data_IF_706891487182
#
_entry.id   IF_706891487182
#
_cell.length_a   1.000
_cell.length_b   1.000
_cell.length_c   1.000
_cell.angle_alpha   90.00
_cell.angle_beta   90.00
_cell.angle_gamma   90.00
#
_symmetry.space_group_name_H-M   'P 1'
#
loop_
_entity.id
_entity.type
_entity.pdbx_description
1 polymer ?
#
# COMPACT_ATOMS: atom_id res chain seq x y z
N UNK A 1 -17.06 8.07 -26.38
CA UNK A 1 -16.53 6.13 -26.28
C UNK A 1 -14.97 6.54 -26.18
N UNK A 2 -14.14 6.73 -27.38
CA UNK A 2 -12.53 6.60 -27.67
C UNK A 2 -12.37 7.84 -26.10
N UNK A 3 -12.45 8.44 -25.88
CA UNK A 3 -11.82 9.34 -24.59
C UNK A 3 -11.96 9.02 -23.06
N UNK A 4 -13.43 8.10 -23.25
CA UNK A 4 -13.51 7.55 -22.30
C UNK A 4 -12.85 5.98 -21.72
N UNK A 5 -12.30 5.62 -22.89
CA UNK A 5 -11.29 4.19 -22.85
C UNK A 5 -9.58 5.21 -22.10
N UNK A 6 -10.04 5.84 -23.29
CA UNK A 6 -7.95 6.51 -22.74
C UNK A 6 -8.12 6.88 -21.90
N UNK A 7 -9.27 7.64 -20.84
CA UNK A 7 -9.03 8.09 -19.87
C UNK A 7 -8.95 6.62 -18.51
N UNK A 8 -9.41 5.85 -18.73
CA UNK A 8 -9.85 4.60 -18.12
C UNK A 8 -8.79 3.60 -18.09
N UNK A 9 -7.65 3.31 -19.02
CA UNK A 9 -6.54 3.25 -19.19
C UNK A 9 -5.66 3.90 -18.37
N UNK A 10 -5.41 5.53 -19.06
CA UNK A 10 -4.56 5.91 -18.13
C UNK A 10 -4.76 5.95 -16.41
N UNK A 11 -6.13 6.10 -16.08
CA UNK A 11 -6.18 5.92 -14.57
C UNK A 11 -5.58 4.46 -13.91
N UNK A 12 -5.94 3.31 -14.05
CA UNK A 12 -6.06 2.34 -14.90
C UNK A 12 -4.35 1.75 -13.99
N UNK A 13 -3.53 2.70 -14.88
CA UNK A 13 -1.82 2.82 -14.51
C UNK A 13 -1.52 3.84 -13.41
N UNK A 14 -2.21 5.15 -13.24
CA UNK A 14 -1.50 6.12 -12.94
C UNK A 14 -2.01 5.62 -11.36
N UNK A 15 -3.40 4.94 -11.13
CA UNK A 15 -4.19 5.12 -9.60
C UNK A 15 -2.95 3.90 -8.86
N UNK A 16 -2.65 2.66 -9.65
CA UNK A 16 -1.65 1.81 -8.98
C UNK A 16 -0.76 2.07 -8.33
N UNK A 17 -0.12 3.14 -9.16
CA UNK A 17 1.37 3.83 -9.08
C UNK A 17 1.88 4.82 -8.23
N UNK A 18 0.42 5.84 -8.03
CA UNK A 18 0.18 6.65 -6.82
C UNK A 18 -0.14 5.94 -5.81
N UNK A 19 -0.65 4.63 -5.95
CA UNK A 19 -1.24 4.10 -4.78
C UNK A 19 0.08 3.27 -4.04
N UNK A 20 0.83 2.53 -5.45
CA UNK A 20 2.20 1.80 -4.83
C UNK A 20 3.56 2.95 -4.38
N UNK A 21 3.58 4.07 -4.91
CA UNK A 21 4.32 5.16 -4.18
C UNK A 21 4.34 5.18 -3.17
N UNK A 22 2.49 5.86 -2.57
CA UNK A 22 2.07 5.85 -1.08
C UNK A 22 2.69 4.56 -0.18
N UNK A 23 2.20 3.21 -0.01
CA UNK A 23 2.18 2.45 0.31
C UNK A 23 3.89 2.60 0.52
N UNK A 24 4.65 2.85 -0.08
CA UNK A 24 6.01 2.45 0.11
C UNK A 24 6.60 0.91 0.64
N UNK A 25 5.80 -0.31 0.65
CA UNK A 25 5.61 -0.78 1.12
C UNK A 25 6.00 -2.22 -0.01
N UNK A 26 7.55 -2.31 0.38
CA UNK A 26 8.18 -3.54 -0.83
C UNK A 26 7.10 -4.79 -1.39
N UNK A 27 7.02 -4.79 -2.27
CA UNK A 27 6.02 -5.86 -2.88
C UNK A 27 6.05 -7.35 -2.53
N UNK A 28 6.82 -7.66 -2.06
CA UNK A 28 7.91 -8.71 -1.30
C UNK A 28 7.08 -8.60 0.39
N UNK A 29 6.41 -7.78 1.12
CA UNK A 29 6.07 -7.57 2.33
C UNK A 29 4.69 -7.55 1.65
N UNK A 30 3.86 -7.39 0.57
CA UNK A 30 2.45 -7.57 0.69
C UNK A 30 1.61 -8.85 -0.01
N UNK A 31 3.01 -9.42 -0.33
CA UNK A 31 3.08 -11.10 -0.94
C UNK A 31 3.42 -11.95 0.33
N UNK A 32 4.30 -12.01 1.32
CA UNK A 32 3.91 -12.63 2.45
C UNK A 32 3.35 -12.02 3.62
N UNK A 33 2.19 -11.33 3.52
CA UNK A 33 0.73 -11.18 4.16
C UNK A 33 -0.07 -11.69 4.01
N UNK A 34 -0.09 -11.61 1.80
CA UNK A 34 -0.94 -12.63 1.55
C UNK A 34 -1.11 -14.04 1.82
N UNK A 35 0.27 -14.57 1.60
CA UNK A 35 0.68 -15.83 2.14
C UNK A 35 0.21 -16.23 3.14
N UNK A 36 0.59 -15.36 4.31
CA UNK A 36 0.83 -15.73 5.64
C UNK A 36 -0.83 -15.41 5.84
N UNK A 37 -2.12 -14.54 5.65
CA UNK A 37 -2.82 -14.58 5.10
C UNK A 37 -3.79 -16.04 5.26
N UNK A 38 -3.14 -16.26 4.43
CA UNK A 38 -4.39 -16.99 3.15
C UNK A 38 -3.76 -18.64 4.43
N UNK A 39 -2.80 -19.26 4.67
CA UNK A 39 -2.60 -19.86 5.94
C UNK A 39 -3.04 -19.95 6.75
N UNK A 40 -3.84 -18.64 7.56
CA UNK A 40 -4.12 -18.76 8.52
C UNK A 40 -5.50 -19.06 9.23
N UNK A 41 -5.68 -18.00 8.16
CA UNK A 41 -7.18 -17.66 8.18
C UNK A 41 -8.04 -18.14 6.98
N UNK A 42 -7.39 -18.98 6.00
CA UNK A 42 -7.87 -19.49 4.51
C UNK A 42 -8.22 -18.14 3.75
N UNK A 43 -9.44 -18.22 2.70
CA UNK A 43 -9.55 -16.89 1.87
C UNK A 43 -9.85 -15.79 2.71
N UNK A 44 -10.21 -15.50 3.73
CA UNK A 44 -10.77 -14.34 4.92
C UNK A 44 -9.50 -14.11 4.76
N UNK A 45 -8.49 -14.43 5.21
CA UNK A 45 -7.13 -13.98 5.29
C UNK A 45 -6.59 -13.37 3.98
N UNK A 46 -7.00 -14.07 3.08
CA UNK A 46 -6.20 -12.92 1.91
C UNK A 46 -6.34 -11.68 1.81
N UNK A 47 -7.42 -11.09 2.02
CA UNK A 47 -7.86 -9.74 2.15
C UNK A 47 -7.32 -9.03 3.42
N UNK A 48 -8.02 -9.64 4.64
CA UNK A 48 -7.82 -9.04 6.07
C UNK A 48 -6.57 -8.86 6.16
N UNK A 49 -5.53 -9.48 6.08
CA UNK A 49 -4.34 -9.09 6.68
C UNK A 49 -3.48 -8.17 5.59
N UNK A 50 -3.66 -7.72 4.46
CA UNK A 50 -2.74 -6.69 3.57
C UNK A 50 -3.87 -5.64 3.98
N UNK A 51 -5.28 -5.30 4.09
CA UNK A 51 -5.96 -4.69 4.77
C UNK A 51 -5.26 -4.17 6.09
N UNK A 52 -5.45 -4.79 7.14
CA UNK A 52 -4.82 -4.62 8.71
C UNK A 52 -3.20 -4.02 8.65
N UNK A 53 -2.08 -4.30 7.42
CA UNK A 53 -0.66 -3.58 7.24
C UNK A 53 -0.74 -2.71 6.93
N UNK A 54 -1.89 -2.39 5.69
CA UNK A 54 -2.48 -0.98 4.81
C UNK A 54 -2.42 0.12 6.13
N UNK A 55 -3.82 -0.49 7.14
CA UNK A 55 -4.07 0.03 8.02
C UNK A 55 -3.39 0.50 8.53
N UNK A 56 -2.02 -0.18 9.51
CA UNK A 56 -1.01 0.00 10.39
C UNK A 56 0.43 1.05 9.81
N UNK A 57 0.10 0.87 8.14
CA UNK A 57 1.06 1.43 7.95
C UNK A 57 0.62 2.90 7.30
N UNK A 58 -0.74 3.07 7.36
CA UNK A 58 -1.20 4.15 7.17
C UNK A 58 -1.36 4.84 8.29
N UNK A 59 -1.89 4.00 9.64
CA UNK A 59 -1.67 5.00 10.97
C UNK A 59 -0.36 5.69 11.21
N UNK A 60 1.07 4.73 11.06
CA UNK A 60 2.07 4.84 11.08
C UNK A 60 3.08 5.84 10.40
N UNK A 61 2.55 6.47 8.82
CA UNK A 61 2.75 7.48 7.89
C UNK A 61 1.94 8.70 8.21
N UNK A 62 0.98 8.55 8.95
CA UNK A 62 0.00 10.20 9.04
C UNK A 62 0.07 10.13 11.00
N UNK A 63 1.13 8.87 11.48
CA UNK A 63 1.63 9.50 12.81
C UNK A 63 2.11 11.18 12.57
N UNK A 64 1.51 11.87 13.23
CA UNK A 64 1.59 13.13 13.59
C UNK A 64 3.10 13.03 14.52
N UNK A 65 4.09 12.65 14.50
CA UNK A 65 4.94 13.23 15.09
C UNK A 65 6.31 14.25 14.54
N UNK A 66 6.25 15.25 15.25
CA UNK A 66 7.23 16.41 14.94
C UNK A 66 7.79 15.79 15.90
N UNK A 67 8.64 15.07 15.72
CA UNK A 67 9.69 15.08 15.96
C UNK A 67 10.59 13.68 15.74
N UNK A 68 10.95 13.64 14.74
CA UNK A 68 12.49 13.44 13.80
C UNK A 68 13.04 13.65 12.69
N UNK A 69 13.55 14.80 12.28
CA UNK A 69 14.31 14.91 11.24
C UNK A 69 15.60 14.78 11.72
N UNK A 70 16.24 13.68 11.28
CA UNK A 70 17.98 13.41 11.60
C UNK A 70 18.13 14.61 10.59
N UNK A 71 18.63 15.68 11.65
CA UNK A 71 19.78 16.73 11.08
C UNK A 71 20.67 16.06 10.27
N UNK A 72 20.89 15.39 9.07
CA UNK A 72 22.28 15.40 8.22
C UNK A 72 22.83 16.74 8.43
N UNK A 73 23.65 16.99 9.37
CA UNK A 73 25.01 17.76 9.25
C UNK A 73 25.84 16.77 8.72
N UNK A 74 26.42 16.73 7.47
CA UNK A 74 27.87 16.94 7.19
C UNK A 74 27.65 17.39 5.77
#
# INVERSE_FOLDING_TARGET
MALYLIITVVRNILEPKLVGEQIGLHPLIMLISMYVGVKIFGFVGLVALPVTIVVIKYLYDNDKIHFFKPEKTL
#
